data_IF_486674303327
#
_entry.id   IF_486674303327
#
_cell.length_a   1.000
_cell.length_b   1.000
_cell.length_c   1.000
_cell.angle_alpha   90.00
_cell.angle_beta   90.00
_cell.angle_gamma   90.00
#
_symmetry.space_group_name_H-M   'P 1'
#
loop_
_entity.id
_entity.type
_entity.pdbx_description
1 polymer ?
#
# COMPACT_ATOMS: atom_id res chain seq x y z
N UNK A 1 -3.42 -26.09 7.44
CA UNK A 1 -2.48 -26.93 6.55
C UNK A 1 -1.26 -25.73 6.78
N UNK A 2 0.07 -26.08 6.52
CA UNK A 2 1.11 -24.69 7.15
C UNK A 2 1.11 -23.67 5.44
N UNK A 3 1.71 -23.11 5.60
CA UNK A 3 2.24 -21.88 4.49
C UNK A 3 3.56 -22.89 4.26
N UNK A 4 4.17 -22.81 3.61
CA UNK A 4 5.07 -23.57 2.48
C UNK A 4 6.04 -22.61 1.75
N UNK A 5 6.92 -22.86 1.57
CA UNK A 5 7.77 -22.34 -0.03
C UNK A 5 8.64 -24.00 -0.19
N UNK A 6 7.73 -24.74 -1.15
CA UNK A 6 8.68 -25.96 -1.83
C UNK A 6 9.63 -25.35 -2.72
N UNK A 7 10.82 -25.94 -2.55
CA UNK A 7 11.93 -25.58 -3.47
C UNK A 7 12.10 -26.61 -4.88
N UNK A 8 12.34 -26.20 -5.50
CA UNK A 8 12.28 -27.08 -7.45
C UNK A 8 11.06 -27.87 -7.55
N UNK A 9 10.01 -27.10 -7.17
CA UNK A 9 8.61 -27.98 -7.85
C UNK A 9 9.05 -28.00 -9.27
N UNK A 10 7.96 -29.25 -9.93
CA UNK A 10 8.30 -29.70 -11.19
C UNK A 10 7.43 -28.75 -12.24
N UNK A 11 7.39 -28.66 -13.23
CA UNK A 11 6.93 -27.95 -13.65
C UNK A 11 6.70 -28.30 -15.70
N UNK A 12 5.74 -28.33 -16.74
CA UNK A 12 6.23 -28.60 -17.98
C UNK A 12 6.71 -27.60 -18.85
N UNK A 13 7.59 -26.77 -18.09
CA UNK A 13 8.22 -25.89 -18.81
C UNK A 13 9.24 -26.49 -18.85
N UNK A 14 9.20 -25.77 -20.65
CA UNK A 14 10.66 -26.12 -21.80
C UNK A 14 12.07 -24.98 -21.68
N UNK A 15 11.61 -24.20 -20.90
CA UNK A 15 12.41 -23.31 -20.64
C UNK A 15 13.77 -23.37 -19.44
N UNK A 16 13.87 -23.76 -18.97
CA UNK A 16 14.90 -24.69 -18.03
C UNK A 16 14.88 -26.13 -18.73
N UNK A 17 16.78 -26.50 -18.57
CA UNK A 17 16.77 -27.82 -19.07
C UNK A 17 15.79 -28.83 -17.73
N UNK A 18 15.30 -28.43 -17.05
CA UNK A 18 15.20 -29.37 -15.52
C UNK A 18 13.73 -29.10 -15.75
N UNK A 19 13.23 -27.96 -16.54
CA UNK A 19 11.58 -27.77 -16.14
C UNK A 19 11.22 -27.54 -14.30
N UNK A 20 12.00 -27.45 -13.55
CA UNK A 20 11.98 -26.85 -12.27
C UNK A 20 11.50 -25.42 -11.97
N UNK A 21 10.57 -25.11 -11.66
CA UNK A 21 10.48 -23.65 -10.46
C UNK A 21 11.55 -23.70 -9.42
N UNK A 22 12.14 -22.64 -9.21
CA UNK A 22 13.33 -22.58 -8.13
C UNK A 22 12.21 -22.50 -6.67
N UNK A 23 10.98 -21.94 -6.46
CA UNK A 23 10.29 -22.24 -5.42
C UNK A 23 8.53 -21.98 -5.62
N UNK A 24 7.97 -22.85 -5.07
CA UNK A 24 6.48 -23.34 -5.38
C UNK A 24 6.08 -22.46 -4.13
N UNK A 25 4.81 -21.27 -4.23
CA UNK A 25 4.23 -20.75 -2.35
C UNK A 25 3.14 -21.00 -2.13
N UNK A 26 3.09 -21.78 -1.36
CA UNK A 26 1.63 -22.22 -0.99
C UNK A 26 1.03 -21.44 0.50
N UNK A 27 -0.26 -21.09 0.44
CA UNK A 27 -0.85 -20.67 1.34
C UNK A 27 -1.70 -22.06 1.89
N UNK A 28 -1.80 -23.48 3.17
CA UNK A 28 -2.31 -24.13 2.83
C UNK A 28 -2.33 -25.37 2.39
N UNK A 29 -3.02 -25.59 1.31
CA UNK A 29 -3.01 -26.54 0.19
C UNK A 29 -3.10 -25.66 -1.32
N UNK A 30 -3.36 -24.02 -0.98
CA UNK A 30 -3.13 -23.19 -2.73
C UNK A 30 -2.05 -23.14 -3.18
N UNK A 31 -1.59 -23.38 -4.14
CA UNK A 31 -0.53 -22.71 -4.60
C UNK A 31 -0.96 -21.11 -5.36
N UNK A 32 -0.32 -19.91 -4.65
CA UNK A 32 -0.33 -18.57 -4.68
C UNK A 32 0.86 -18.22 -5.51
N UNK A 33 1.71 -18.58 -5.37
CA UNK A 33 2.84 -18.05 -5.94
C UNK A 33 4.44 -18.79 -6.71
N UNK A 34 5.26 -18.14 -7.24
CA UNK A 34 6.00 -18.81 -8.12
C UNK A 34 7.26 -17.75 -7.86
N UNK A 35 8.90 -18.58 -7.35
CA UNK A 35 9.69 -17.84 -7.29
C UNK A 35 10.54 -18.41 -8.04
N UNK A 36 11.49 -16.80 -8.68
CA UNK A 36 12.37 -17.51 -9.81
C UNK A 36 14.01 -16.91 -8.47
N UNK A 37 14.87 -17.87 -8.35
CA UNK A 37 15.95 -17.12 -7.99
C UNK A 37 17.25 -16.68 -8.87
N UNK A 38 17.92 -15.82 -8.54
CA UNK A 38 19.27 -15.72 -9.35
C UNK A 38 19.96 -15.52 -8.58
N UNK A 39 21.32 -15.43 -9.57
CA UNK A 39 22.71 -15.10 -8.63
C UNK A 39 22.88 -13.43 -8.41
N UNK A 40 23.40 -13.35 -6.85
CA UNK A 40 23.58 -11.46 -6.59
C UNK A 40 23.67 -10.84 -7.85
N UNK A 41 24.54 -10.83 -8.57
CA UNK A 41 24.96 -10.34 -9.70
C UNK A 41 23.82 -9.79 -11.47
N UNK A 42 22.92 -10.51 -11.25
CA UNK A 42 21.96 -11.06 -12.28
C UNK A 42 20.88 -9.89 -11.90
N UNK A 43 20.53 -8.99 -13.26
CA UNK A 43 19.46 -8.06 -12.98
C UNK A 43 17.83 -8.69 -13.04
N UNK A 44 17.15 -8.49 -12.29
CA UNK A 44 15.70 -8.96 -11.92
C UNK A 44 14.46 -8.77 -12.94
N UNK A 45 14.53 -7.35 -13.60
CA UNK A 45 13.32 -7.34 -13.99
C UNK A 45 12.83 -7.29 -15.52
N UNK A 46 14.26 -8.00 -16.00
CA UNK A 46 13.93 -9.04 -17.30
C UNK A 46 14.06 -10.61 -16.59
N UNK A 47 14.34 -10.85 -15.85
CA UNK A 47 13.51 -12.08 -15.34
C UNK A 47 12.68 -12.53 -15.10
N UNK A 48 11.80 -11.80 -14.51
CA UNK A 48 10.29 -11.82 -14.17
C UNK A 48 9.61 -11.96 -15.42
N UNK A 49 10.07 -11.21 -16.26
CA UNK A 49 9.08 -10.89 -17.12
C UNK A 49 9.04 -12.28 -18.33
N UNK A 50 10.26 -12.50 -18.45
CA UNK A 50 10.23 -14.02 -19.49
C UNK A 50 10.35 -15.11 -18.41
N UNK A 51 11.33 -15.68 -17.61
CA UNK A 51 10.98 -16.52 -16.63
C UNK A 51 10.16 -16.84 -15.39
N UNK A 52 9.69 -15.35 -14.85
CA UNK A 52 8.56 -15.60 -14.19
C UNK A 52 7.36 -15.78 -14.62
N UNK A 53 7.26 -15.24 -15.52
CA UNK A 53 6.09 -15.66 -15.98
C UNK A 53 5.92 -17.02 -16.53
N UNK A 54 6.66 -17.99 -17.21
CA UNK A 54 7.08 -19.11 -18.05
C UNK A 54 6.26 -20.41 -16.97
N UNK A 55 6.76 -20.33 -15.43
CA UNK A 55 6.31 -21.31 -14.59
C UNK A 55 4.76 -21.47 -14.18
N UNK A 56 4.38 -20.25 -13.86
CA UNK A 56 2.68 -20.45 -13.84
C UNK A 56 2.38 -20.33 -14.97
N UNK A 57 2.44 -20.75 -16.73
CA UNK A 57 1.80 -21.20 -17.30
C UNK A 57 1.81 -22.92 -17.25
N UNK A 58 2.89 -22.91 -16.91
CA UNK A 58 2.99 -24.43 -17.04
C UNK A 58 2.93 -25.52 -15.64
N UNK A 59 2.30 -25.31 -15.17
CA UNK A 59 1.62 -26.03 -14.10
C UNK A 59 1.39 -27.35 -14.44
N UNK A 60 1.46 -28.63 -13.83
CA UNK A 60 1.36 -29.89 -14.35
C UNK A 60 0.22 -30.05 -13.99
N UNK A 61 -0.65 -30.84 -14.90
CA UNK A 61 -2.00 -31.34 -14.78
C UNK A 61 -2.03 -32.29 -13.79
N UNK A 62 -0.99 -33.00 -13.19
CA UNK A 62 -0.94 -33.98 -11.63
C UNK A 62 -1.07 -33.06 -10.74
N UNK A 63 -1.05 -31.39 -10.82
CA UNK A 63 -0.81 -30.25 -10.15
C UNK A 63 -1.96 -29.79 -9.83
N UNK A 64 -3.31 -29.72 -10.08
CA UNK A 64 -4.14 -29.21 -10.45
C UNK A 64 -5.39 -29.06 -9.53
N UNK A 65 -4.86 -29.92 -8.36
CA UNK A 65 -5.95 -29.46 -6.98
C UNK A 65 -5.06 -28.49 -6.31
N UNK A 66 -4.45 -28.18 -6.02
CA UNK A 66 -3.69 -27.06 -5.48
C UNK A 66 -3.62 -25.71 -6.31
N UNK A 67 -4.78 -25.82 -7.83
CA UNK A 67 -4.60 -24.75 -8.13
C UNK A 67 -5.63 -23.75 -7.72
N UNK A 68 -6.06 -22.45 -7.41
CA UNK A 68 -7.07 -21.51 -7.21
C UNK A 68 -7.73 -20.44 -8.36
N UNK A 69 -7.66 -21.07 -9.75
CA UNK A 69 -8.10 -20.34 -10.78
C UNK A 69 -7.14 -20.28 -11.72
N UNK A 70 -7.46 -19.48 -12.91
CA UNK A 70 -6.95 -19.64 -14.17
C UNK A 70 -6.92 -18.04 -14.51
N UNK A 71 -5.79 -17.51 -15.01
CA UNK A 71 -5.57 -16.02 -15.73
C UNK A 71 -5.72 -15.84 -16.89
N UNK A 72 -6.15 -16.16 -18.08
CA UNK A 72 -5.62 -16.15 -18.97
C UNK A 72 -4.78 -17.71 -19.23
N UNK A 73 -3.75 -17.30 -19.61
CA UNK A 73 -2.75 -18.60 -19.72
C UNK A 73 -1.81 -19.05 -18.32
N UNK A 74 -2.58 -18.00 -17.69
CA UNK A 74 -1.82 -18.37 -15.95
C UNK A 74 -2.37 -19.21 -15.03
N UNK A 75 -1.70 -19.96 -14.42
CA UNK A 75 -2.62 -21.10 -13.32
C UNK A 75 -2.47 -20.62 -12.05
N UNK A 76 -0.98 -19.65 -11.79
CA UNK A 76 -0.79 -19.28 -10.63
C UNK A 76 -1.03 -17.99 -10.83
N UNK A 77 -1.63 -17.01 -9.57
CA UNK A 77 -1.64 -15.57 -9.74
C UNK A 77 -0.89 -14.61 -9.14
N UNK A 78 0.38 -15.07 -8.60
CA UNK A 78 1.18 -14.55 -8.46
C UNK A 78 2.56 -15.09 -8.88
N UNK A 79 3.91 -14.14 -9.44
CA UNK A 79 4.94 -14.74 -9.50
C UNK A 79 6.39 -13.48 -9.22
N UNK A 80 6.73 -13.98 -8.72
CA UNK A 80 8.20 -13.32 -7.98
C UNK A 80 9.67 -13.77 -8.21
N UNK A 81 10.73 -12.88 -8.58
CA UNK A 81 11.75 -13.06 -9.20
C UNK A 81 13.01 -12.23 -7.50
N UNK A 82 13.92 -13.00 -7.47
CA UNK A 82 14.84 -12.48 -6.41
C UNK A 82 16.27 -12.63 -7.17
N UNK A 83 16.99 -11.76 -6.52
CA UNK A 83 18.51 -12.39 -6.29
C UNK A 83 19.39 -12.16 -4.80
N UNK A 84 18.29 -11.57 -3.78
CA UNK A 84 18.94 -11.70 -2.38
C UNK A 84 19.65 -10.09 -2.23
N UNK A 85 19.16 -9.27 -3.25
CA UNK A 85 19.87 -7.57 -2.77
C UNK A 85 18.94 -7.34 -2.03
N UNK A 86 19.15 -6.00 -1.33
CA UNK A 86 18.03 -5.44 -0.59
C UNK A 86 17.84 -4.40 -2.13
N UNK A 87 16.60 -3.72 -1.41
CA UNK A 87 15.87 -2.56 -1.96
C UNK A 87 17.14 -1.55 -2.20
N UNK A 88 17.05 -1.37 -3.03
CA UNK A 88 18.15 -0.37 -3.70
C UNK A 88 17.12 1.17 -4.16
N UNK A 89 16.91 2.34 -3.57
CA UNK A 89 16.04 3.07 -3.56
C UNK A 89 16.50 4.10 -4.37
N UNK A 90 17.79 4.51 -5.02
CA UNK A 90 18.15 4.91 -6.06
C UNK A 90 18.42 4.25 -7.05
N UNK A 91 18.68 3.05 -7.20
CA UNK A 91 18.57 1.98 -8.29
C UNK A 91 17.29 1.14 -8.43
N UNK A 92 16.00 1.34 -8.45
CA UNK A 92 14.87 0.39 -8.03
C UNK A 92 15.10 -0.79 -8.77
N UNK A 93 15.97 -0.87 -9.98
CA UNK A 93 15.65 -1.65 -11.44
C UNK A 93 17.11 -2.82 -10.72
N UNK A 94 17.76 -2.31 -9.85
CA UNK A 94 18.68 -3.34 -9.27
C UNK A 94 18.02 -4.01 -7.84
N UNK A 95 17.11 -3.55 -7.45
CA UNK A 95 16.73 -4.18 -5.99
C UNK A 95 16.63 -5.74 -6.28
N UNK A 96 16.50 -6.41 -5.03
CA UNK A 96 16.55 -7.87 -5.08
C UNK A 96 15.38 -8.86 -4.67
N UNK A 97 14.03 -7.77 -4.60
CA UNK A 97 12.65 -8.54 -4.38
C UNK A 97 11.75 -7.85 -6.01
N UNK A 98 11.23 -8.83 -6.51
CA UNK A 98 10.38 -8.44 -7.43
C UNK A 98 9.54 -8.80 -7.38
N UNK A 99 7.76 -8.56 -7.48
CA UNK A 99 6.57 -9.17 -7.66
C UNK A 99 5.70 -8.25 -9.02
N UNK A 100 4.94 -9.45 -9.57
CA UNK A 100 4.08 -9.21 -10.60
C UNK A 100 2.53 -9.80 -10.07
N UNK A 101 1.40 -9.37 -10.22
CA UNK A 101 0.36 -9.71 -10.03
C UNK A 101 -0.19 -10.17 -11.73
N UNK A 102 -0.09 -11.65 -11.94
CA UNK A 102 -0.86 -12.29 -13.30
C UNK A 102 -2.30 -12.14 -13.24
N UNK A 103 -2.80 -11.63 -12.89
CA UNK A 103 -4.03 -11.59 -13.15
C UNK A 103 -4.77 -10.61 -13.48
N UNK A 104 -4.41 -10.00 -14.48
CA UNK A 104 -4.71 -8.58 -14.92
C UNK A 104 -3.25 -8.60 -15.94
N UNK A 105 -3.70 -8.90 -17.12
CA UNK A 105 -2.55 -8.08 -18.26
C UNK A 105 -1.73 -7.06 -18.37
N UNK A 106 -2.23 -6.16 -17.87
CA UNK A 106 -1.98 -4.42 -17.58
C UNK A 106 -1.06 -4.45 -17.05
N UNK A 107 -0.91 -5.32 -15.77
CA UNK A 107 -0.04 -5.11 -14.33
C UNK A 107 1.32 -5.19 -14.65
N UNK A 108 2.39 -4.77 -14.46
CA UNK A 108 3.70 -4.58 -14.85
C UNK A 108 4.52 -4.82 -13.47
N UNK A 109 5.98 -5.48 -13.22
CA UNK A 109 7.00 -6.00 -12.37
C UNK A 109 6.75 -4.56 -11.76
N UNK A 110 7.00 -4.95 -10.60
CA UNK A 110 7.51 -3.83 -9.26
C UNK A 110 8.55 -4.64 -8.48
N UNK A 111 9.35 -3.29 -7.81
CA UNK A 111 10.11 -3.73 -6.79
C UNK A 111 9.78 -3.80 -5.30
N UNK A 112 9.87 -4.58 -4.38
CA UNK A 112 9.08 -4.42 -3.50
C UNK A 112 10.44 -4.21 -2.01
N UNK A 113 9.87 -3.83 -0.88
CA UNK A 113 10.91 -3.33 -0.08
C UNK A 113 11.18 -4.86 0.89
N UNK A 114 10.11 -5.88 0.86
CA UNK A 114 10.62 -6.92 1.63
C UNK A 114 9.45 -8.05 1.03
N UNK A 115 9.48 -9.12 1.40
CA UNK A 115 8.65 -10.22 0.93
C UNK A 115 7.13 -10.19 1.98
N UNK A 116 5.75 -10.31 0.80
CA UNK A 116 4.97 -10.26 1.09
C UNK A 116 4.35 -11.29 2.37
N UNK A 117 3.62 -11.06 3.12
CA UNK A 117 3.64 -12.06 4.05
C UNK A 117 2.21 -13.26 3.40
N UNK A 118 2.47 -14.41 3.98
CA UNK A 118 1.08 -15.39 3.80
C UNK A 118 0.20 -14.52 3.55
N UNK A 119 -0.45 -13.86 4.77
CA UNK A 119 -1.99 -13.23 5.23
C UNK A 119 -2.12 -12.50 3.87
N UNK A 120 -0.67 -11.37 3.57
CA UNK A 120 -0.60 -10.50 2.63
C UNK A 120 -1.23 -10.79 0.85
N UNK A 121 -0.51 -12.25 1.01
CA UNK A 121 -0.84 -12.66 -0.12
C UNK A 121 -2.02 -12.90 -0.47
N UNK A 122 -2.84 -13.74 0.61
CA UNK A 122 -4.27 -14.02 0.82
C UNK A 122 -5.60 -12.77 0.24
N UNK A 123 -4.76 -11.54 1.07
CA UNK A 123 -5.56 -9.91 0.95
C UNK A 123 -5.31 -10.06 -0.38
N UNK A 124 -4.25 -9.91 -1.01
CA UNK A 124 -3.81 -9.54 -2.24
C UNK A 124 -4.58 -10.29 -3.30
N UNK A 125 -4.71 -11.65 -3.27
CA UNK A 125 -5.97 -12.55 -4.10
C UNK A 125 -7.26 -11.98 -3.82
N UNK A 126 -7.40 -11.50 -2.41
CA UNK A 126 -8.95 -11.33 -2.52
C UNK A 126 -9.47 -9.74 -3.23
N UNK A 127 -8.37 -9.19 -3.37
CA UNK A 127 -8.69 -8.01 -3.99
C UNK A 127 -9.48 -7.52 -5.47
N UNK A 128 -10.56 -7.31 -5.31
CA UNK A 128 -11.18 -6.75 -6.44
C UNK A 128 -11.02 -5.24 -7.31
N UNK A 129 -9.98 -4.81 -7.68
CA UNK A 129 -10.09 -3.46 -7.73
C UNK A 129 -10.88 -2.51 -8.69
N UNK A 130 -11.63 -3.38 -9.92
CA UNK A 130 -12.27 -2.76 -10.83
C UNK A 130 -13.69 -3.22 -10.16
N UNK A 131 -13.94 -4.07 -9.18
CA UNK A 131 -15.20 -4.09 -8.74
C UNK A 131 -15.03 -2.73 -7.69
N UNK A 132 -14.27 -2.67 -6.86
CA UNK A 132 -13.74 -1.32 -6.14
C UNK A 132 -14.02 -0.26 -6.69
N UNK A 133 -13.44 0.31 -7.70
CA UNK A 133 -13.53 1.36 -8.77
C UNK A 133 -15.01 1.69 -9.38
N UNK A 134 -15.50 0.50 -9.48
CA UNK A 134 -17.30 0.58 -9.95
C UNK A 134 -18.19 1.15 -9.04
N UNK A 135 -18.05 0.46 -7.67
CA UNK A 135 -18.74 0.59 -6.52
C UNK A 135 -19.06 1.60 -6.05
N UNK A 136 -17.33 2.92 -6.34
CA UNK A 136 -16.84 4.14 -5.94
C UNK A 136 -17.48 5.31 -6.76
N UNK A 137 -17.50 4.44 -7.89
CA UNK A 137 -18.23 5.70 -9.46
C UNK A 137 -19.69 5.61 -9.02
N UNK A 138 -20.05 4.54 -8.89
CA UNK A 138 -21.71 4.57 -8.35
C UNK A 138 -22.02 5.05 -7.37
N UNK A 139 -21.57 5.19 -5.99
CA UNK A 139 -21.62 5.62 -4.84
C UNK A 139 -22.32 7.17 -4.46
N UNK A 140 -23.30 6.97 -4.35
CA UNK A 140 -23.68 8.94 -4.44
C UNK A 140 -22.72 9.44 -3.29
N UNK A 141 -23.04 11.25 -3.57
CA UNK A 141 -22.34 12.08 -2.16
C UNK A 141 -23.14 12.45 -1.77
N UNK A 142 -24.44 11.98 -1.39
CA UNK A 142 -25.38 13.19 -0.65
C UNK A 142 -25.12 13.08 0.46
N UNK A 143 -24.57 11.81 1.46
CA UNK A 143 -24.02 11.49 2.89
C UNK A 143 -22.80 12.88 3.35
N UNK A 144 -21.72 13.11 1.97
CA UNK A 144 -20.75 14.19 2.26
C UNK A 144 -21.23 15.46 2.87
N UNK A 145 -22.74 15.71 1.99
CA UNK A 145 -22.93 17.46 1.94
C UNK A 145 -24.08 17.14 3.04
N UNK A 146 -24.48 16.34 3.47
CA UNK A 146 -25.84 16.15 4.52
C UNK A 146 -25.12 16.85 6.14
N UNK A 147 -26.34 17.48 6.21
CA UNK A 147 -25.82 18.57 7.64
C UNK A 147 -26.12 17.71 8.80
N UNK A 148 -26.64 16.81 8.85
CA UNK A 148 -26.63 15.70 10.19
C UNK A 148 -25.43 15.09 9.86
N UNK A 149 -24.76 14.73 8.64
CA UNK A 149 -23.62 13.67 8.19
C UNK A 149 -21.71 14.82 8.34
N UNK A 150 -21.63 14.78 7.87
CA UNK A 150 -20.04 15.40 7.53
C UNK A 150 -20.33 16.88 6.57
N UNK A 151 -21.62 17.71 6.39
CA UNK A 151 -21.31 18.69 6.16
C UNK A 151 -20.91 19.44 5.63
N UNK A 152 -20.10 18.85 4.27
CA UNK A 152 -18.79 19.05 3.63
C UNK A 152 -19.37 20.38 2.45
N UNK A 153 -18.45 21.67 2.58
CA UNK A 153 -18.66 22.20 1.64
C UNK A 153 -18.29 22.25 0.23
N UNK A 154 -19.04 22.41 -0.94
CA UNK A 154 -18.66 21.91 -2.53
C UNK A 154 -17.07 21.54 -2.91
N UNK A 155 -16.47 22.82 -2.05
CA UNK A 155 -14.93 22.20 -2.59
C UNK A 155 -14.14 21.09 -2.61
N UNK A 156 -14.62 20.71 -1.26
CA UNK A 156 -14.19 19.70 -0.23
C UNK A 156 -15.00 18.50 -1.30
N UNK A 157 -16.06 18.31 -1.70
CA UNK A 157 -16.65 17.27 -2.43
C UNK A 157 -15.68 17.57 -3.43
N UNK A 158 -15.82 18.40 -4.15
CA UNK A 158 -14.76 18.45 -6.01
C UNK A 158 -13.47 17.84 -5.62
N UNK A 159 -12.49 17.90 -4.52
CA UNK A 159 -10.95 17.47 -3.88
C UNK A 159 -11.36 16.11 -3.69
N UNK A 160 -12.60 15.58 -2.84
CA UNK A 160 -12.61 13.98 -3.31
C UNK A 160 -13.01 13.84 -4.34
N UNK A 161 -13.80 14.59 -5.22
CA UNK A 161 -14.14 14.01 -6.40
C UNK A 161 -12.69 13.55 -7.37
N UNK A 162 -11.86 14.29 -7.75
CA UNK A 162 -10.87 14.81 -8.46
C UNK A 162 -9.79 13.21 -7.82
N UNK A 163 -9.80 13.81 -6.01
CA UNK A 163 -9.03 12.48 -5.22
C UNK A 163 -9.31 10.87 -6.10
N UNK A 164 -10.71 10.63 -6.30
CA UNK A 164 -11.28 9.26 -6.19
C UNK A 164 -10.93 9.36 -8.02
N UNK A 165 -11.42 10.00 -8.73
CA UNK A 165 -10.91 9.82 -10.02
C UNK A 165 -9.20 9.67 -10.39
N UNK A 166 -8.90 10.10 -9.95
CA UNK A 166 -7.34 9.87 -10.20
C UNK A 166 -7.03 8.54 -9.61
N UNK A 167 -7.33 8.03 -8.53
CA UNK A 167 -7.75 6.69 -8.06
C UNK A 167 -7.66 5.50 -9.29
N UNK A 168 -9.31 6.22 -10.01
CA UNK A 168 -9.60 5.21 -11.11
C UNK A 168 -8.97 4.81 -11.71
N UNK A 169 -8.54 6.54 -12.18
CA UNK A 169 -7.31 6.19 -13.44
C UNK A 169 -6.12 5.65 -13.35
N UNK A 170 -5.80 4.93 -11.96
CA UNK A 170 -4.73 4.33 -11.91
C UNK A 170 -3.62 5.13 -11.26
N UNK A 171 -3.83 6.66 -10.61
CA UNK A 171 -2.82 7.28 -10.50
C UNK A 171 -2.01 6.11 -8.95
N UNK A 172 -1.21 6.22 -8.51
CA UNK A 172 -0.65 5.53 -7.37
C UNK A 172 0.03 7.06 -6.31
N UNK A 173 0.05 8.01 -6.90
CA UNK A 173 0.23 9.40 -6.10
C UNK A 173 -0.55 10.32 -6.20
N UNK A 174 -1.05 10.45 -5.45
CA UNK A 174 -2.24 11.99 -5.47
C UNK A 174 -1.78 13.41 -4.53
N UNK A 175 -1.62 14.61 -5.27
CA UNK A 175 -1.18 15.96 -4.07
C UNK A 175 -2.72 16.31 -3.61
N UNK A 176 -3.32 16.68 -2.64
CA UNK A 176 -4.10 17.62 -2.58
C UNK A 176 -3.84 18.98 -1.70
N UNK A 177 -3.86 19.55 -2.31
CA UNK A 177 -3.95 21.36 -1.67
C UNK A 177 -4.72 21.73 -1.45
N UNK A 178 -4.71 21.68 -0.21
CA UNK A 178 -5.94 22.76 1.07
C UNK A 178 -5.33 23.49 1.79
N UNK A 179 -5.75 24.97 1.91
CA UNK A 179 -5.15 25.72 2.94
C UNK A 179 -5.78 25.55 4.11
N UNK A 180 -5.11 26.44 5.49
CA UNK A 180 -5.00 25.43 6.75
C UNK A 180 -6.55 26.32 7.13
N UNK A 181 -7.51 25.55 7.98
CA UNK A 181 -8.91 25.93 8.58
C UNK A 181 -9.86 25.60 7.35
N UNK A 182 -9.22 25.03 6.25
CA UNK A 182 -10.72 24.63 5.13
C UNK A 182 -11.26 23.65 5.07
N UNK A 183 -10.72 22.92 6.69
CA UNK A 183 -11.46 21.55 7.27
C UNK A 183 -10.71 20.42 6.26
N UNK A 184 -9.20 20.29 5.96
CA UNK A 184 -8.55 18.76 5.78
C UNK A 184 -8.99 17.61 6.35
N UNK A 185 -9.13 17.66 7.54
CA UNK A 185 -9.59 16.34 8.33
C UNK A 185 -11.04 16.10 7.97
N UNK A 186 -12.11 16.66 7.62
CA UNK A 186 -13.34 16.01 7.82
C UNK A 186 -13.55 15.87 6.14
N UNK A 187 -12.34 16.88 5.15
CA UNK A 187 -12.31 16.10 3.77
C UNK A 187 -11.80 14.41 3.62
N UNK A 188 -10.85 14.32 4.73
CA UNK A 188 -9.98 13.08 4.73
C UNK A 188 -11.01 12.17 4.82
N UNK A 189 -11.70 12.06 6.29
CA UNK A 189 -12.84 11.36 6.63
C UNK A 189 -13.80 11.04 5.55
N UNK A 190 -14.67 11.75 4.95
CA UNK A 190 -15.32 11.77 3.92
C UNK A 190 -14.70 11.01 2.83
N UNK A 191 -13.66 10.99 2.54
CA UNK A 191 -12.78 10.31 1.56
C UNK A 191 -12.37 8.93 2.24
N UNK A 192 -11.87 8.67 2.92
CA UNK A 192 -11.48 7.25 3.99
C UNK A 192 -12.99 6.51 3.79
N UNK A 193 -13.95 7.02 4.61
CA UNK A 193 -15.26 6.96 4.31
C UNK A 193 -15.46 5.80 3.05
N UNK A 194 -15.69 6.30 2.08
CA UNK A 194 -16.26 6.03 0.95
C UNK A 194 -15.33 4.98 -0.09
N UNK A 195 -13.96 5.35 0.31
CA UNK A 195 -12.61 4.29 0.09
C UNK A 195 -13.01 2.48 0.59
N UNK A 196 -13.47 2.79 1.86
CA UNK A 196 -13.67 1.86 2.71
C UNK A 196 -14.93 1.01 2.38
N UNK A 197 -16.00 2.14 2.53
CA UNK A 197 -17.13 1.60 2.04
C UNK A 197 -17.45 0.87 0.80
N UNK A 198 -16.85 1.11 -0.16
CA UNK A 198 -16.73 0.87 -1.85
C UNK A 198 -15.63 -0.56 -1.76
N UNK A 199 -14.96 -0.90 -0.34
CA UNK A 199 -14.09 -1.97 -0.69
C UNK A 199 -12.88 -1.67 -1.77
N UNK A 200 -12.43 -0.11 -2.09
CA UNK A 200 -11.79 -0.21 -3.02
C UNK A 200 -10.30 -0.31 -2.04
N UNK A 201 -10.37 0.42 -0.75
CA UNK A 201 -9.09 0.31 -0.26
C UNK A 201 -9.56 -0.52 1.06
N UNK A 202 -8.35 -1.42 1.74
CA UNK A 202 -8.96 -2.35 2.75
C UNK A 202 -8.17 -2.10 3.98
N UNK A 203 -7.48 -1.56 3.89
CA UNK A 203 -6.52 -0.72 5.17
C UNK A 203 -5.30 0.48 4.87
N UNK A 204 -6.09 1.29 5.44
CA UNK A 204 -5.80 3.06 5.18
C UNK A 204 -4.36 3.45 6.30
N UNK A 205 -3.56 3.49 6.08
CA UNK A 205 -2.73 4.30 7.20
C UNK A 205 -2.76 5.75 6.69
N UNK A 206 -3.00 6.56 7.97
CA UNK A 206 -2.63 7.96 8.18
C UNK A 206 -1.89 7.80 8.86
N UNK A 207 -0.96 9.05 8.27
CA UNK A 207 0.38 9.32 8.91
C UNK A 207 0.07 10.71 8.96
N UNK A 208 0.64 11.13 9.96
CA UNK A 208 0.47 12.19 10.83
C UNK A 208 1.46 12.83 11.45
N UNK A 209 2.15 14.16 11.41
CA UNK A 209 3.66 14.54 11.69
C UNK A 209 3.84 14.83 12.95
N UNK A 210 2.78 15.21 13.45
CA UNK A 210 2.67 15.05 15.33
C UNK A 210 1.79 14.72 16.01
N UNK A 211 1.73 14.16 17.13
CA UNK A 211 1.06 13.33 17.85
C UNK A 211 -0.65 13.59 18.41
N UNK A 212 -0.46 15.32 18.47
CA UNK A 212 -1.31 16.09 18.71
C UNK A 212 -2.23 15.91 17.29
N UNK A 213 -2.06 16.13 16.34
CA UNK A 213 -2.49 15.69 15.22
C UNK A 213 -3.37 14.67 14.86
N UNK A 214 -2.50 13.99 15.35
CA UNK A 214 -3.37 11.96 14.79
C UNK A 214 -4.52 12.26 16.62
N UNK A 215 -4.15 13.12 17.71
CA UNK A 215 -5.09 13.06 18.57
C UNK A 215 -6.67 13.48 17.90
N UNK A 216 -5.89 14.76 17.55
CA UNK A 216 -7.42 15.55 16.63
C UNK A 216 -7.89 14.71 15.38
N UNK A 217 -7.30 14.16 14.48
CA UNK A 217 -8.08 13.30 13.10
C UNK A 217 -8.66 11.81 14.71
N UNK A 218 -8.24 11.16 15.36
CA UNK A 218 -8.81 9.73 16.31
C UNK A 218 -10.08 10.79 16.72
N UNK A 219 -10.08 12.34 17.22
CA UNK A 219 -11.20 12.82 17.79
C UNK A 219 -12.43 13.02 16.94
N UNK A 220 -11.43 13.13 15.72
CA UNK A 220 -12.93 13.96 14.47
C UNK A 220 -13.36 11.87 13.71
N UNK A 221 -12.55 11.17 14.09
CA UNK A 221 -12.81 9.89 13.61
C UNK A 221 -14.54 9.52 14.69
N UNK A 222 -14.64 9.83 16.09
CA UNK A 222 -14.87 9.20 16.77
C UNK A 222 -15.90 10.53 16.83
N UNK A 223 -16.45 11.54 16.63
CA UNK A 223 -17.39 12.70 16.73
C UNK A 223 -18.11 12.70 15.70
N UNK A 224 -17.58 12.76 14.36
CA UNK A 224 -18.44 12.80 12.84
C UNK A 224 -19.23 11.12 12.92
N UNK A 225 -20.50 12.02 12.95
CA UNK A 225 -21.43 10.88 12.79
C UNK A 225 -22.00 10.55 11.11
N UNK A 226 -21.73 9.46 10.79
CA UNK A 226 -22.18 9.20 9.34
C UNK A 226 -23.44 8.67 9.02
N UNK A 227 -23.32 6.88 8.42
CA UNK A 227 -24.36 6.23 8.38
C UNK A 227 -24.85 6.06 9.32
N UNK A 228 -26.41 5.83 9.72
CA UNK A 228 -26.98 5.66 10.75
C UNK A 228 -26.72 6.46 12.19
N UNK A 229 -26.54 7.60 11.90
CA UNK A 229 -25.66 8.59 12.97
C UNK A 229 -24.57 7.63 13.49
N UNK A 230 -23.85 6.18 13.01
CA UNK A 230 -22.78 5.92 13.61
C UNK A 230 -21.35 6.85 13.43
N UNK A 231 -20.76 6.97 14.02
CA UNK A 231 -19.37 7.28 13.74
C UNK A 231 -18.25 6.53 13.13
N UNK A 232 -17.08 7.07 11.91
CA UNK A 232 -16.31 6.23 11.69
C UNK A 232 -15.50 5.32 12.59
N UNK A 233 -15.05 5.24 14.14
CA UNK A 233 -14.39 4.61 15.02
C UNK A 233 -16.12 3.59 15.19
N UNK A 234 -16.94 3.71 15.00
CA UNK A 234 -17.99 2.66 15.64
C UNK A 234 -18.42 1.52 14.49
N UNK A 235 -18.02 2.05 12.88
CA UNK A 235 -18.46 1.54 11.57
C UNK A 235 -16.81 0.38 11.44
N UNK A 236 -15.93 0.87 11.81
CA UNK A 236 -14.79 0.19 11.21
C UNK A 236 -13.78 0.17 12.34
N UNK A 237 -12.87 -1.15 12.57
CA UNK A 237 -11.99 -0.79 13.56
C UNK A 237 -10.79 0.14 13.13
N UNK A 238 -10.03 1.06 14.33
CA UNK A 238 -9.39 1.75 13.92
C UNK A 238 -8.27 1.49 15.13
N UNK A 239 -7.34 1.55 14.92
CA UNK A 239 -6.10 1.74 16.00
C UNK A 239 -5.51 3.24 15.90
N UNK A 240 -5.20 3.49 16.79
CA UNK A 240 -4.83 4.72 17.32
C UNK A 240 -2.98 4.73 17.19
N UNK A 241 -3.01 5.72 17.77
CA UNK A 241 -1.59 6.15 17.67
C UNK A 241 -0.43 5.18 19.07
N UNK A 242 -1.06 5.13 20.21
CA UNK A 242 -0.85 3.75 21.15
C UNK A 242 -0.77 2.59 20.41
N UNK A 243 -1.37 2.02 19.35
CA UNK A 243 -1.55 0.93 19.16
C UNK A 243 -0.26 0.71 17.80
N UNK A 244 0.17 -1.09 18.24
CA UNK A 244 1.54 -0.94 17.04
C UNK A 244 1.09 -2.00 16.31
N UNK A 245 0.16 -3.16 16.36
CA UNK A 245 -0.41 -3.90 15.74
C UNK A 245 -1.26 -4.10 14.83
N UNK A 246 -1.42 -4.11 13.37
CA UNK A 246 -2.16 -4.89 12.32
C UNK A 246 -2.78 -6.00 12.58
N UNK A 247 -3.98 -5.83 13.31
CA UNK A 247 -4.89 -6.91 13.07
C UNK A 247 -5.52 -7.37 11.85
N UNK A 248 -6.00 -8.50 11.48
CA UNK A 248 -6.90 -8.60 10.27
C UNK A 248 -8.41 -7.90 9.93
N UNK A 249 -8.85 -7.51 11.34
CA UNK A 249 -10.15 -6.85 11.61
C UNK A 249 -9.76 -5.46 11.05
N UNK A 250 -8.27 -4.46 11.10
CA UNK A 250 -7.74 -3.25 11.11
C UNK A 250 -7.99 -2.72 10.28
N UNK A 251 -8.80 -1.36 10.04
CA UNK A 251 -9.09 -0.90 8.75
C UNK A 251 -8.30 -0.14 8.22
N UNK A 252 -8.35 1.07 9.67
CA UNK A 252 -7.47 2.14 9.59
C UNK A 252 -6.73 2.20 10.86
N UNK A 253 -5.32 2.64 10.60
CA UNK A 253 -4.10 2.83 11.64
C UNK A 253 -3.84 4.28 11.58
N UNK A 254 -3.68 5.15 12.56
CA UNK A 254 -3.13 6.24 12.37
C UNK A 254 -1.74 6.41 13.06
N UNK A 255 -1.06 6.32 12.66
CA UNK A 255 0.22 6.69 12.91
C UNK A 255 1.26 8.19 13.00
N UNK A 256 2.56 7.78 13.79
CA UNK A 256 3.47 9.43 13.12
C UNK A 256 4.60 8.36 12.41
N UNK A 257 5.08 9.84 11.52
CA UNK A 257 6.38 9.27 11.03
C UNK A 257 7.30 8.55 11.71
N UNK A 258 7.49 9.11 12.85
CA UNK A 258 8.45 8.32 13.46
C UNK A 258 8.51 7.20 14.12
N UNK A 259 6.87 6.90 14.53
CA UNK A 259 6.75 5.70 15.09
C UNK A 259 7.01 4.42 14.35
N UNK A 260 6.38 4.61 12.52
CA UNK A 260 6.61 3.98 11.67
C UNK A 260 8.04 3.67 11.50
N UNK A 261 8.87 4.84 11.26
CA UNK A 261 10.41 4.36 11.14
C UNK A 261 10.99 3.48 11.80
N UNK A 262 10.70 3.72 13.55
CA UNK A 262 11.14 2.65 14.34
C UNK A 262 10.76 1.32 13.99
N UNK A 263 9.31 1.04 13.53
CA UNK A 263 9.28 0.04 13.16
C UNK A 263 9.47 -1.16 11.89
N UNK A 264 9.94 0.00 11.03
CA UNK A 264 10.24 -0.92 9.87
C UNK A 264 12.36 -0.90 9.68
N UNK A 265 12.62 0.19 10.10
CA UNK A 265 13.89 0.14 10.09
C UNK A 265 14.66 -0.29 11.30
N UNK A 266 14.26 0.09 12.41
CA UNK A 266 14.96 -0.59 13.75
C UNK A 266 14.24 -1.66 14.61
N UNK A 267 13.18 -2.29 13.86
CA UNK A 267 12.38 -3.66 14.52
C UNK A 267 12.64 -3.95 15.97
N UNK A 268 12.43 -2.99 16.71
CA UNK A 268 12.44 -2.53 18.16
C UNK A 268 11.49 -3.94 19.06
N UNK A 269 11.61 -4.86 19.07
CA UNK A 269 11.16 -5.62 19.46
C UNK A 269 8.93 -6.17 19.13
N UNK A 270 8.82 -5.84 18.30
CA UNK A 270 7.45 -5.99 17.04
C UNK A 270 7.95 -6.86 15.90
N UNK A 271 7.09 -7.42 15.60
CA UNK A 271 7.15 -7.86 14.31
C UNK A 271 6.66 -7.05 12.95
N UNK A 272 8.08 -6.72 11.43
CA UNK A 272 8.38 -5.80 11.27
C UNK A 272 7.41 -5.47 10.19
N UNK A 273 5.99 -4.74 10.06
CA UNK A 273 5.19 -4.67 9.14
C UNK A 273 5.33 -5.09 7.54
N UNK A 274 4.21 -5.97 7.20
CA UNK A 274 4.90 -6.23 5.86
C UNK A 274 4.60 -5.18 4.98
N UNK A 275 4.85 -5.44 3.82
CA UNK A 275 4.78 -4.67 2.45
C UNK A 275 3.43 -4.29 2.21
N UNK A 276 2.52 -5.02 2.57
CA UNK A 276 0.86 -5.45 2.06
C UNK A 276 0.06 -4.77 3.00
N UNK A 277 0.65 -4.55 4.48
CA UNK A 277 -0.01 -4.21 5.36
C UNK A 277 -1.43 -3.06 4.99
N UNK A 278 -0.97 -2.19 4.50
CA UNK A 278 -1.76 -1.43 3.94
C UNK A 278 -1.70 -0.77 2.29
N UNK A 279 -2.78 -0.60 2.20
CA UNK A 279 -2.94 -0.58 0.27
C UNK A 279 -3.22 0.89 0.16
N UNK A 280 -3.62 2.08 1.28
CA UNK A 280 -3.88 3.45 0.96
C UNK A 280 -2.86 4.10 2.12
N UNK A 281 -2.06 5.24 1.36
CA UNK A 281 -1.47 6.01 2.93
C UNK A 281 -1.77 7.23 2.70
N UNK A 282 -2.64 7.73 3.45
CA UNK A 282 -2.97 9.30 3.64
C UNK A 282 -2.05 9.74 4.37
N UNK A 283 -1.45 11.18 3.87
CA UNK A 283 -0.31 12.04 4.74
C UNK A 283 -0.95 13.22 5.05
N UNK A 284 -1.37 13.67 5.80
CA UNK A 284 -1.40 14.78 6.66
C UNK A 284 -0.11 16.08 6.35
N UNK A 285 -0.61 17.14 6.51
CA UNK A 285 0.75 18.15 6.43
C UNK A 285 1.60 17.46 5.41
N UNK A 286 1.84 17.51 4.33
CA UNK A 286 3.28 16.65 3.54
C UNK A 286 3.95 17.39 3.06
N UNK A 287 3.73 18.82 3.10
CA UNK A 287 4.69 20.00 3.09
C UNK A 287 6.08 19.26 3.77
N UNK A 288 5.70 19.50 5.32
CA UNK A 288 6.74 18.97 6.40
C UNK A 288 7.63 18.20 5.68
N UNK A 289 7.85 16.56 4.93
CA UNK A 289 8.58 16.38 4.60
C UNK A 289 9.30 16.33 3.39
N UNK A 290 8.98 17.58 2.89
CA UNK A 290 9.78 18.32 1.72
C UNK A 290 10.13 19.66 2.37
N UNK A 291 9.62 20.52 3.13
CA UNK A 291 10.28 21.60 3.21
C UNK A 291 11.11 21.70 4.38
N UNK A 292 12.25 22.37 3.74
CA UNK A 292 13.10 23.21 4.96
C UNK A 292 12.43 24.12 6.26
N UNK A 293 12.18 23.91 7.18
CA UNK A 293 11.76 24.65 8.41
C UNK A 293 12.58 25.67 8.55
N UNK A 294 12.31 26.99 8.13
CA UNK A 294 13.00 27.97 8.09
C UNK A 294 13.21 28.93 9.21
N UNK A 295 12.48 28.51 11.08
CA UNK A 295 12.06 29.11 11.86
C UNK A 295 13.45 28.62 12.87
N UNK A 296 14.06 27.99 12.76
CA UNK A 296 15.08 27.74 13.96
C UNK A 296 16.20 27.90 13.98
N UNK A 297 16.58 28.79 14.36
CA UNK A 297 17.93 29.55 14.28
C UNK A 297 19.25 28.39 15.16
N UNK A 298 19.91 27.16 14.24
CA UNK A 298 20.95 27.08 14.52
C UNK A 298 21.25 26.07 13.11
N UNK A 299 22.20 26.71 12.57
CA UNK A 299 22.02 26.19 10.86
C UNK A 299 22.89 24.79 10.50
N UNK A 300 23.60 24.33 10.97
CA UNK A 300 24.41 23.12 10.94
C UNK A 300 23.94 22.00 11.47
N UNK A 301 23.27 21.82 12.92
CA UNK A 301 22.83 20.53 13.33
C UNK A 301 21.37 20.74 12.71
N UNK A 302 20.77 21.25 12.37
CA UNK A 302 19.32 21.53 11.32
C UNK A 302 19.38 20.97 10.48
N UNK A 303 20.78 20.78 9.75
CA UNK A 303 20.51 20.21 8.08
C UNK A 303 20.84 19.08 7.85
N UNK A 304 21.55 18.08 9.11
CA UNK A 304 21.86 16.78 9.07
C UNK A 304 20.02 15.98 9.79
N UNK A 305 19.54 17.10 10.99
CA UNK A 305 18.51 16.29 10.96
C UNK A 305 17.39 16.35 10.35
N UNK A 306 17.25 17.54 9.42
CA UNK A 306 16.44 17.41 8.38
C UNK A 306 16.69 16.55 7.62
N UNK A 307 17.58 16.27 6.25
CA UNK A 307 17.91 15.09 5.70
C UNK A 307 17.92 13.82 6.04
N UNK A 308 18.21 13.74 7.30
CA UNK A 308 17.56 12.49 8.11
C UNK A 308 16.29 12.19 8.40
N UNK A 309 15.75 13.52 8.43
CA UNK A 309 14.22 13.56 8.70
C UNK A 309 12.96 12.77 6.90
N UNK A 310 13.73 13.99 6.16
CA UNK A 310 13.07 13.24 5.01
C UNK A 310 13.56 12.10 4.34
N UNK A 311 14.82 11.85 4.57
CA UNK A 311 15.01 10.48 4.64
C UNK A 311 14.20 9.17 5.16
N UNK A 312 13.89 9.40 6.25
CA UNK A 312 12.99 8.36 6.94
C UNK A 312 11.41 8.63 6.68
N UNK A 313 10.96 9.65 6.28
CA UNK A 313 9.76 10.27 5.55
C UNK A 313 9.59 9.07 4.47
N UNK A 314 10.70 9.37 3.18
CA UNK A 314 10.27 9.28 2.38
C UNK A 314 10.72 7.48 2.52
N UNK A 315 11.15 6.91 3.29
CA UNK A 315 11.41 5.35 3.75
C UNK A 315 10.18 4.78 3.97
N UNK A 316 9.35 5.12 5.12
CA UNK A 316 8.01 5.01 5.24
C UNK A 316 7.01 4.97 4.39
N UNK A 317 6.98 6.27 3.23
CA UNK A 317 6.01 6.29 2.11
C UNK A 317 6.31 5.19 0.99
N UNK A 318 7.25 5.33 0.83
CA UNK A 318 7.92 3.87 -0.10
C UNK A 318 7.95 2.51 -0.20
N UNK A 319 8.00 2.42 1.50
CA UNK A 319 7.74 0.95 2.65
C UNK A 319 6.69 0.26 1.78
N UNK A 320 5.18 0.95 1.63
CA UNK A 320 4.71 0.10 1.31
C UNK A 320 3.87 0.37 -0.04
N UNK A 321 3.58 -1.09 -0.82
CA UNK A 321 2.94 -1.25 -2.01
C UNK A 321 1.56 -0.71 -1.59
N UNK A 322 1.76 0.75 -1.52
CA UNK A 322 0.34 1.32 -1.54
C UNK A 322 0.14 2.33 -2.38
N UNK A 323 -1.34 2.98 -2.95
CA UNK A 323 -1.83 4.52 -3.19
C UNK A 323 -1.39 5.41 -2.03
N UNK A 324 -0.76 6.32 -2.45
CA UNK A 324 -0.34 7.64 -1.49
C UNK A 324 -1.31 8.46 -2.01
N UNK A 325 -2.41 9.43 -0.97
CA UNK A 325 -2.62 10.43 -0.95
C UNK A 325 -2.38 11.43 -0.07
N UNK A 326 -1.19 12.49 -0.24
CA UNK A 326 -0.55 13.68 0.26
C UNK A 326 -1.95 14.76 0.24
N UNK A 327 -1.88 15.75 1.56
CA UNK A 327 -2.48 16.39 1.76
C UNK A 327 -1.34 17.84 2.21
N UNK A 328 -1.78 18.79 1.39
CA UNK A 328 -0.75 19.80 1.74
C UNK A 328 -1.54 21.51 1.95
N UNK A 329 -1.30 22.47 2.86
CA UNK A 329 -1.87 23.54 3.09
C UNK A 329 -0.40 24.70 2.31
N UNK A 330 0.36 23.74 1.70
CA UNK A 330 1.49 24.76 0.76
C UNK A 330 1.83 23.90 -0.17
N UNK A 331 1.77 23.83 -1.23
CA UNK A 331 1.88 23.04 -2.40
C UNK A 331 4.00 23.40 -2.57
N UNK A 332 4.31 22.95 -2.21
CA UNK A 332 5.95 23.53 -3.03
C UNK A 332 5.81 23.54 -4.81
N UNK A 333 5.83 24.64 -5.41
CA UNK A 333 5.78 24.38 -6.66
C UNK A 333 7.57 24.47 -6.73
N UNK A 334 8.26 23.72 -7.14
CA UNK A 334 9.81 23.58 -7.40
C UNK A 334 9.44 23.51 -9.06
N UNK A 335 9.22 24.88 -9.53
CA UNK A 335 9.31 24.83 -11.32
C UNK A 335 11.21 24.78 -10.94
N UNK A 336 11.81 23.05 -11.61
CA UNK A 336 13.04 23.16 -12.14
C UNK A 336 13.45 23.55 -12.88
#
# INVERSE_FOLDING_TARGET
GRNMAIAEWPTDSTVSKKGYADYALFVGTKLVGIIEAKAEHKDIPSVIDYQGKNYPRNIRKEDAEYQIGTWGEFKVPFTFATNGRPYLEQFKTKSGIWFLDLREPSNVPMALHGWISPNGIMEQLEKDIQAGNNALQAMPYDLLTDKDGLNLREYQVKAIKAAERAVIDGQKEVLIAMATGTGKTRTVLGMIYRFLKTNRFKRILFLVDRTSLGDQASDVFKEVKLEELMTLDEIYNIKGLDEKTVEKETRIQVATVQSMVKRILYNEGEAMPSVTDFDLIIIDEAHRGYILDKEMGDVEVLYRDQRDYQSKYRTVVEYFDAVKIALTATPALHTT
#
